data_IF_652956475066
#
_entry.id   IF_652956475066
#
_cell.length_a   1.000
_cell.length_b   1.000
_cell.length_c   1.000
_cell.angle_alpha   90.00
_cell.angle_beta   90.00
_cell.angle_gamma   90.00
#
_symmetry.space_group_name_H-M   'P 1'
#
loop_
_entity.id
_entity.type
_entity.pdbx_description
1 polymer ?
#
# COMPACT_ATOMS: atom_id res chain seq x y z
N UNK A 1 1.35 -3.00 -64.41
CA UNK A 1 2.44 -3.06 -63.19
C UNK A 1 1.70 -2.21 -62.10
N UNK A 2 0.88 -2.47 -61.32
CA UNK A 2 0.04 -1.54 -60.22
C UNK A 2 1.10 -1.27 -58.73
N UNK A 3 2.08 -0.34 -58.93
CA UNK A 3 2.95 -0.17 -57.79
C UNK A 3 2.61 -0.23 -56.86
N UNK A 4 2.68 -1.44 -55.88
CA UNK A 4 2.36 -1.43 -54.73
C UNK A 4 2.68 -0.81 -53.74
N UNK A 5 4.30 -0.17 -53.69
CA UNK A 5 4.66 0.56 -52.55
C UNK A 5 4.27 1.93 -51.62
N UNK A 6 2.67 2.37 -51.79
CA UNK A 6 2.63 3.12 -51.18
C UNK A 6 1.47 2.43 -49.99
N UNK A 7 1.07 1.40 -50.52
CA UNK A 7 0.40 0.24 -49.44
C UNK A 7 1.28 0.22 -48.46
N UNK A 8 2.64 -0.70 -48.51
CA UNK A 8 3.68 -1.41 -47.94
C UNK A 8 4.14 0.25 -46.93
N UNK A 9 4.26 1.70 -47.12
CA UNK A 9 4.82 2.24 -46.57
C UNK A 9 3.24 2.60 -45.63
N UNK A 10 2.25 2.50 -45.95
CA UNK A 10 1.13 3.19 -45.09
C UNK A 10 1.12 1.96 -43.87
N UNK A 11 1.47 1.08 -44.42
CA UNK A 11 1.09 0.00 -43.38
C UNK A 11 2.48 -0.65 -42.52
N UNK A 12 3.45 -0.11 -42.86
CA UNK A 12 4.74 0.01 -42.04
C UNK A 12 4.43 1.34 -40.90
N UNK A 13 3.89 2.39 -41.31
CA UNK A 13 3.28 3.75 -40.78
C UNK A 13 2.53 3.12 -39.85
N UNK A 14 1.86 2.92 -40.26
CA UNK A 14 0.31 2.17 -39.15
C UNK A 14 0.76 1.32 -38.06
N UNK A 15 1.81 0.43 -38.40
CA UNK A 15 2.40 -0.61 -37.39
C UNK A 15 2.88 0.26 -36.15
N UNK A 16 4.52 1.35 -36.86
CA UNK A 16 4.73 2.13 -35.94
C UNK A 16 4.25 2.94 -35.05
N UNK A 17 3.32 3.42 -35.66
CA UNK A 17 2.03 4.30 -34.29
C UNK A 17 1.47 3.48 -33.70
N UNK A 18 0.85 2.33 -33.75
CA UNK A 18 0.33 1.12 -32.78
C UNK A 18 1.03 0.96 -31.70
N UNK A 19 2.67 0.88 -32.23
CA UNK A 19 3.97 0.15 -31.32
C UNK A 19 4.40 1.47 -30.45
N UNK A 20 3.74 2.67 -30.97
CA UNK A 20 4.70 3.74 -29.75
C UNK A 20 3.22 4.05 -28.96
N UNK A 21 2.27 4.21 -29.74
CA UNK A 21 1.20 4.22 -28.35
C UNK A 21 0.90 3.58 -27.58
N UNK A 22 1.37 2.06 -27.60
CA UNK A 22 1.36 1.56 -26.40
C UNK A 22 2.20 1.47 -25.21
N UNK A 23 3.32 2.15 -25.14
CA UNK A 23 3.96 2.70 -24.82
C UNK A 23 3.92 4.30 -23.56
N UNK A 24 2.78 4.94 -23.81
CA UNK A 24 2.37 6.46 -23.84
C UNK A 24 1.66 5.77 -22.59
N UNK A 25 0.96 4.94 -22.10
CA UNK A 25 0.22 4.65 -20.78
C UNK A 25 0.48 3.95 -19.49
N UNK A 26 2.08 3.91 -19.57
CA UNK A 26 2.93 3.77 -18.06
C UNK A 26 3.65 5.07 -17.66
N UNK A 27 3.10 5.74 -16.93
CA UNK A 27 3.30 7.04 -16.28
C UNK A 27 3.24 6.15 -15.00
N UNK A 28 4.34 5.01 -15.07
CA UNK A 28 4.82 4.92 -13.43
C UNK A 28 4.37 5.44 -12.16
N UNK A 29 3.23 4.85 -11.71
CA UNK A 29 3.10 5.71 -10.31
C UNK A 29 4.43 5.03 -9.62
N UNK A 30 5.44 5.74 -9.23
CA UNK A 30 6.56 6.55 -8.66
C UNK A 30 6.22 5.49 -7.21
N UNK A 31 4.86 6.42 -6.89
CA UNK A 31 4.50 6.33 -4.90
C UNK A 31 3.06 5.57 -5.58
N UNK A 32 2.51 5.30 -4.30
CA UNK A 32 0.97 5.22 -3.84
C UNK A 32 0.83 5.95 -2.01
N UNK A 33 -0.64 6.16 -2.01
CA UNK A 33 -0.79 6.59 -1.00
C UNK A 33 -1.76 5.61 0.31
N UNK A 34 -1.92 6.03 1.54
CA UNK A 34 -2.68 4.94 2.25
C UNK A 34 -2.83 5.56 3.66
N UNK A 35 -4.22 5.73 3.55
CA UNK A 35 -4.99 6.27 5.02
C UNK A 35 -5.05 5.10 5.41
N UNK A 36 -4.38 4.92 7.48
CA UNK A 36 -4.80 4.07 8.05
C UNK A 36 -5.87 4.88 9.07
N UNK A 37 -6.79 3.75 9.13
CA UNK A 37 -8.23 4.76 10.11
C UNK A 37 -8.47 3.91 11.27
N UNK A 38 -8.10 4.09 12.72
CA UNK A 38 -8.65 3.68 13.68
C UNK A 38 -9.99 4.50 14.53
N UNK A 39 -10.50 4.49 14.30
CA UNK A 39 -11.31 4.80 15.19
C UNK A 39 -11.94 4.15 17.18
N UNK A 40 -13.06 4.60 17.18
CA UNK A 40 -13.55 4.33 18.92
C UNK A 40 -12.55 4.72 19.70
N UNK A 41 -12.46 3.78 21.10
CA UNK A 41 -11.49 3.83 22.11
C UNK A 41 -10.24 3.60 21.99
N UNK A 42 -9.11 3.99 22.88
CA UNK A 42 -7.43 3.36 22.32
C UNK A 42 -7.51 4.00 21.05
N UNK A 43 -8.44 4.38 19.79
CA UNK A 43 -7.94 4.76 18.81
C UNK A 43 -6.28 5.23 18.64
N UNK A 44 -5.80 6.02 19.20
CA UNK A 44 -4.46 6.75 19.02
C UNK A 44 -3.41 5.57 19.32
N UNK A 45 -3.61 4.80 20.24
CA UNK A 45 -2.57 4.03 20.66
C UNK A 45 -2.59 2.82 19.30
N UNK A 46 -3.94 2.31 19.40
CA UNK A 46 -4.38 1.46 18.48
C UNK A 46 -3.42 2.10 16.36
N UNK A 47 -3.61 3.13 16.48
CA UNK A 47 -3.07 3.73 14.85
C UNK A 47 -1.49 3.90 15.25
N UNK A 48 -1.14 4.39 16.06
CA UNK A 48 0.58 4.39 16.03
C UNK A 48 0.86 3.23 16.03
N UNK A 49 0.12 2.12 17.14
CA UNK A 49 0.87 0.30 16.55
C UNK A 49 0.88 -0.12 15.21
N UNK A 50 -0.44 0.05 14.54
CA UNK A 50 -0.97 -0.38 13.56
C UNK A 50 0.37 0.34 12.11
N UNK A 51 0.31 1.55 12.02
CA UNK A 51 1.63 2.58 11.25
C UNK A 51 2.76 1.85 11.61
N UNK A 52 3.38 1.67 13.08
CA UNK A 52 4.67 1.15 13.21
C UNK A 52 4.56 -0.36 12.63
N UNK A 53 3.36 -0.96 12.71
CA UNK A 53 3.89 -1.97 12.20
C UNK A 53 3.94 -2.19 10.52
N UNK A 54 3.15 -0.95 9.91
CA UNK A 54 2.92 -0.98 8.33
C UNK A 54 4.76 -0.53 8.06
N UNK A 55 5.30 0.14 8.79
CA UNK A 55 6.76 1.18 8.84
C UNK A 55 7.58 -0.08 8.83
N UNK A 56 7.46 -1.13 9.38
CA UNK A 56 8.15 -2.60 9.25
C UNK A 56 8.25 -3.30 8.15
N UNK A 57 7.24 -2.88 7.38
CA UNK A 57 7.42 -4.25 6.26
C UNK A 57 7.65 -3.27 5.26
N UNK A 58 7.53 -2.07 5.12
CA UNK A 58 8.23 -0.84 4.37
C UNK A 58 9.29 -0.75 3.94
N UNK A 59 10.04 -0.95 4.94
CA UNK A 59 11.71 -1.13 5.38
C UNK A 59 12.66 -2.20 5.05
N UNK A 60 11.49 -3.23 4.57
CA UNK A 60 12.54 -4.72 4.50
C UNK A 60 13.11 -5.12 3.09
N UNK A 61 12.15 -4.43 1.66
CA UNK A 61 13.06 -5.04 1.02
C UNK A 61 13.55 -4.27 -0.23
N UNK A 62 13.48 -2.66 -0.12
CA UNK A 62 13.81 -1.72 -0.87
C UNK A 62 14.00 -0.56 -0.83
N UNK A 63 14.58 -0.63 0.65
CA UNK A 63 14.91 0.41 1.18
C UNK A 63 16.22 1.31 1.72
N UNK A 64 16.29 2.72 0.98
CA UNK A 64 17.63 3.22 1.10
C UNK A 64 17.91 4.78 2.22
N UNK A 65 19.13 5.16 2.38
CA UNK A 65 19.13 6.23 3.73
C UNK A 65 18.87 7.53 3.07
N UNK A 66 18.33 7.54 1.60
CA UNK A 66 17.99 9.20 1.64
C UNK A 66 16.48 8.86 0.58
N UNK A 67 15.61 8.14 1.01
CA UNK A 67 14.34 8.37 1.21
C UNK A 67 13.97 9.20 1.66
N UNK A 68 12.48 9.85 1.12
CA UNK A 68 11.52 10.66 1.08
C UNK A 68 10.24 10.28 0.93
N UNK A 69 9.87 9.18 0.84
CA UNK A 69 8.79 8.21 1.69
C UNK A 69 8.59 7.88 2.50
N UNK A 70 7.79 6.89 3.32
CA UNK A 70 7.47 6.16 4.52
C UNK A 70 8.02 4.59 4.33
N UNK A 71 8.59 4.56 3.40
CA UNK A 71 9.56 3.15 2.83
C UNK A 71 8.85 2.54 1.49
N UNK A 72 8.85 1.91 0.97
CA UNK A 72 8.42 1.34 -0.44
C UNK A 72 7.93 0.04 0.19
N UNK A 73 6.80 -0.06 -0.85
CA UNK A 73 5.93 -1.07 -1.07
C UNK A 73 6.18 -1.89 -2.44
N UNK A 74 6.03 -3.55 -3.06
CA UNK A 74 6.02 -3.67 -3.95
C UNK A 74 7.03 -3.17 -5.21
N UNK A 75 7.94 -2.46 -4.86
CA UNK A 75 8.67 -1.27 -5.33
C UNK A 75 8.35 -0.04 -5.57
N UNK A 76 7.70 0.51 -5.57
CA UNK A 76 6.83 2.14 -4.98
C UNK A 76 7.36 2.49 -3.63
N UNK A 77 7.44 3.82 -3.83
CA UNK A 77 7.07 4.79 -2.76
C UNK A 77 6.10 4.69 -2.18
N UNK A 78 5.79 4.59 -0.55
CA UNK A 78 4.47 4.95 0.46
C UNK A 78 4.59 6.21 1.22
N UNK A 79 3.51 7.09 0.75
CA UNK A 79 2.97 7.59 2.03
C UNK A 79 1.56 7.37 2.67
N UNK A 80 2.39 7.43 4.09
CA UNK A 80 1.15 6.64 4.79
C UNK A 80 0.87 7.84 5.93
N UNK A 81 -0.89 7.95 5.75
CA UNK A 81 -1.62 9.19 6.36
C UNK A 81 -2.29 8.21 7.37
N UNK A 82 -2.19 9.01 8.38
CA UNK A 82 -2.90 7.87 9.93
C UNK A 82 -3.98 9.20 10.28
N UNK A 83 -5.19 8.08 10.20
CA UNK A 83 -6.41 8.95 10.60
C UNK A 83 -7.25 8.62 11.71
N UNK A 84 -8.19 9.13 12.32
CA UNK A 84 -8.31 10.86 12.25
C UNK A 84 -6.51 11.52 12.70
N UNK A 85 -6.51 12.46 11.42
CA UNK A 85 -5.54 13.36 11.90
C UNK A 85 -5.43 13.82 13.73
N UNK A 86 -6.11 13.82 14.51
CA UNK A 86 -6.07 14.45 16.11
C UNK A 86 -5.03 12.90 16.69
N UNK A 87 -5.65 11.57 16.07
CA UNK A 87 -5.16 10.66 16.77
C UNK A 87 -3.91 10.46 16.28
N UNK A 88 -2.94 11.16 15.14
CA UNK A 88 -2.18 10.98 14.35
C UNK A 88 -0.82 11.74 15.63
N UNK A 89 -1.12 12.53 15.90
CA UNK A 89 -0.20 13.65 17.07
C UNK A 89 1.29 13.13 17.33
N UNK A 90 0.77 11.81 18.09
CA UNK A 90 2.04 10.87 18.88
C UNK A 90 2.88 10.11 17.63
N UNK A 91 2.54 10.05 16.12
CA UNK A 91 3.10 9.19 15.52
C UNK A 91 3.93 9.87 14.55
N UNK A 92 5.92 9.34 14.74
CA UNK A 92 6.87 9.71 14.93
C UNK A 92 7.41 9.13 13.48
N UNK A 93 7.99 9.77 12.74
CA UNK A 93 8.95 8.86 11.76
C UNK A 93 8.15 8.41 10.35
N UNK A 94 7.47 9.32 10.06
CA UNK A 94 6.92 9.87 8.94
C UNK A 94 6.98 11.09 7.95
N UNK A 95 7.60 10.85 6.60
CA UNK A 95 8.00 11.89 6.18
C UNK A 95 7.10 13.41 5.74
N UNK A 96 6.27 13.30 5.79
CA UNK A 96 5.55 14.46 6.20
C UNK A 96 4.45 14.82 4.75
N UNK A 97 4.37 14.16 3.61
CA UNK A 97 3.64 14.49 2.43
C UNK A 97 2.48 13.99 2.84
N UNK A 98 1.51 14.79 2.80
CA UNK A 98 0.04 15.05 2.35
C UNK A 98 -0.38 14.65 1.03
N UNK A 99 -0.65 13.50 0.61
CA UNK A 99 -1.18 13.38 -0.34
C UNK A 99 -2.70 13.98 -0.98
N UNK A 100 -2.44 14.38 -2.24
CA UNK A 100 -4.04 14.73 -2.38
C UNK A 100 -5.37 13.59 -2.27
N UNK A 101 -5.17 13.12 -2.89
CA UNK A 101 -6.07 11.44 -2.90
C UNK A 101 -5.42 10.31 -2.37
N UNK A 102 -6.13 9.47 -1.63
CA UNK A 102 -6.32 8.14 -1.56
C UNK A 102 -5.76 7.35 -2.41
N UNK A 103 -4.88 6.40 -2.67
CA UNK A 103 -5.00 4.78 -3.43
C UNK A 103 -5.43 4.03 -2.24
N UNK A 104 -5.37 3.63 -1.11
CA UNK A 104 -5.95 2.77 -0.22
C UNK A 104 -6.21 3.22 1.17
N UNK A 105 -7.20 2.86 1.68
CA UNK A 105 -7.66 3.32 2.85
C UNK A 105 -8.11 1.62 4.12
N UNK A 106 -6.84 1.77 4.67
CA UNK A 106 -6.68 0.52 6.17
C UNK A 106 -7.96 0.86 6.74
N UNK A 107 -8.73 -0.20 7.28
CA UNK A 107 -9.92 0.05 8.50
C UNK A 107 -9.60 -1.00 9.58
N UNK A 108 -8.63 -0.39 10.09
CA UNK A 108 -7.68 -1.55 11.72
C UNK A 108 -8.64 -2.64 12.28
N UNK A 109 -10.21 -1.27 12.22
CA UNK A 109 -11.47 -2.19 12.97
C UNK A 109 -11.97 -3.01 12.12
N UNK A 110 -11.75 -4.13 12.33
CA UNK A 110 -12.72 -5.53 10.93
C UNK A 110 -14.21 -5.66 11.86
N UNK A 111 -14.54 -4.67 12.85
CA UNK A 111 -15.66 -4.52 12.98
C UNK A 111 -16.32 -3.27 12.64
N UNK A 112 -15.68 -2.12 12.21
CA UNK A 112 -16.47 -0.77 12.58
C UNK A 112 -17.39 -1.11 10.72
N UNK A 113 -18.46 -0.70 10.97
CA UNK A 113 -19.81 -0.59 10.30
C UNK A 113 -19.48 0.27 8.67
N UNK A 114 -19.79 0.09 7.41
CA UNK A 114 -20.06 0.62 6.24
C UNK A 114 -18.63 1.59 6.16
N UNK A 115 -17.80 1.12 4.73
CA UNK A 115 -16.49 2.33 4.80
C UNK A 115 -17.09 3.97 4.78
N UNK A 116 -15.69 4.74 5.24
CA UNK A 116 -16.43 6.18 5.30
C UNK A 116 -16.64 6.60 4.32
N UNK A 117 -17.67 7.61 3.50
CA UNK A 117 -18.06 8.31 2.68
C UNK A 117 -17.22 8.98 2.05
N UNK A 118 -16.67 8.65 0.66
CA UNK A 118 -15.80 10.26 -0.33
C UNK A 118 -15.70 11.73 0.49
N UNK A 119 -14.54 12.20 0.75
CA UNK A 119 -15.00 13.57 1.26
C UNK A 119 -15.27 13.42 2.47
N UNK A 120 -15.28 12.71 3.39
CA UNK A 120 -15.32 12.65 5.07
C UNK A 120 -14.21 12.70 5.90
N UNK A 121 -13.13 11.75 5.10
CA UNK A 121 -11.69 12.02 5.44
C UNK A 121 -10.55 12.65 4.79
N UNK A 122 -9.41 13.26 5.21
CA UNK A 122 -8.85 14.14 3.93
C UNK A 122 -8.43 12.85 3.06
N UNK A 123 -8.02 13.42 1.61
CA UNK A 123 -7.64 12.41 0.10
C UNK A 123 -8.84 11.25 -0.32
N UNK A 124 -9.93 10.87 0.83
CA UNK A 124 -10.85 9.82 1.03
C UNK A 124 -12.13 10.18 -0.43
N UNK A 125 -11.52 9.54 -1.75
CA UNK A 125 -12.45 9.76 -2.86
C UNK A 125 -12.96 8.84 -3.62
N UNK A 126 -13.91 8.51 -4.23
CA UNK A 126 -14.60 7.11 -4.62
C UNK A 126 -13.37 6.55 -5.48
N UNK A 127 -12.61 6.45 -5.52
CA UNK A 127 -11.71 5.70 -6.08
C UNK A 127 -10.47 5.06 -5.26
N UNK A 128 -10.56 5.19 -3.94
CA UNK A 128 -10.11 4.46 -2.96
C UNK A 128 -10.57 3.43 -3.10
N UNK A 129 -9.44 2.57 -2.65
CA UNK A 129 -9.54 1.03 -2.46
C UNK A 129 -9.74 1.02 -0.73
N UNK A 130 -10.75 0.09 -0.45
CA UNK A 130 -10.34 -0.20 1.31
C UNK A 130 -9.76 -1.68 1.34
N UNK A 131 -9.68 -1.35 2.38
CA UNK A 131 -8.79 -2.86 2.68
C UNK A 131 -8.87 -2.47 4.42
N UNK A 132 -9.02 -4.17 4.46
CA UNK A 132 -9.29 -4.79 5.89
C UNK A 132 -7.76 -5.43 5.83
N UNK A 133 -7.55 -5.16 7.13
CA UNK A 133 -5.81 -6.19 7.66
C UNK A 133 -5.88 -7.77 7.11
N UNK A 134 -7.03 -8.05 7.23
CA UNK A 134 -6.74 -10.18 6.82
C UNK A 134 -6.80 -10.60 7.74
N UNK A 135 -6.93 -11.79 7.53
CA UNK A 135 -6.63 -12.80 8.71
C UNK A 135 -4.65 -12.79 8.97
N UNK A 136 -4.90 -12.82 9.70
CA UNK A 136 -3.55 -12.69 10.98
C UNK A 136 -2.58 -14.43 11.23
N UNK A 137 -1.72 -14.50 10.55
CA UNK A 137 -0.97 -16.26 11.08
C UNK A 137 -0.98 -15.60 12.71
N UNK A 138 -0.90 -17.12 13.26
CA UNK A 138 -0.86 -17.42 14.77
C UNK A 138 0.72 -17.19 14.91
N UNK A 139 1.49 -17.20 14.54
CA UNK A 139 3.35 -16.84 14.68
C UNK A 139 3.40 -15.35 15.00
N UNK A 140 2.15 -14.15 14.38
CA UNK A 140 2.30 -13.06 14.35
C UNK A 140 3.11 -12.02 15.91
N UNK A 141 3.01 -12.81 16.84
CA UNK A 141 3.88 -12.37 18.08
C UNK A 141 5.23 -12.82 18.56
N UNK A 142 5.46 -14.25 17.52
CA UNK A 142 6.21 -14.90 18.01
C UNK A 142 7.70 -14.12 17.73
N UNK A 143 8.83 -13.99 18.31
CA UNK A 143 9.98 -13.58 17.87
C UNK A 143 11.58 -14.73 17.71
N UNK A 144 10.75 -16.04 17.62
CA UNK A 144 11.09 -17.30 17.88
C UNK A 144 12.11 -17.55 16.68
N UNK A 145 12.21 -16.38 15.52
CA UNK A 145 13.52 -16.07 14.69
C UNK A 145 13.68 -14.83 14.48
N UNK A 146 14.95 -14.26 14.20
CA UNK A 146 15.36 -13.27 14.27
C UNK A 146 15.40 -12.60 13.07
N UNK A 147 14.42 -13.07 12.33
CA UNK A 147 13.97 -11.94 10.86
C UNK A 147 12.47 -12.32 11.27
N UNK A 148 12.05 -12.80 11.98
CA UNK A 148 10.76 -12.70 12.36
C UNK A 148 9.92 -11.08 12.62
N UNK A 149 8.57 -10.65 12.49
CA UNK A 149 8.03 -9.18 12.04
C UNK A 149 8.28 -8.94 13.67
N UNK A 150 7.96 -9.55 14.56
CA UNK A 150 8.07 -9.60 16.11
C UNK A 150 9.51 -9.49 16.72
N UNK A 151 10.49 -10.05 16.13
CA UNK A 151 11.58 -9.59 16.46
C UNK A 151 12.23 -8.38 15.79
N UNK A 152 11.99 -8.01 14.96
CA UNK A 152 12.20 -6.48 14.19
C UNK A 152 11.63 -5.57 14.81
N UNK A 153 10.15 -5.45 15.07
CA UNK A 153 9.55 -4.60 15.43
C UNK A 153 9.83 -4.12 17.20
N UNK A 154 10.38 -5.51 17.84
CA UNK A 154 10.83 -5.30 18.97
C UNK A 154 12.06 -3.97 18.86
N UNK A 155 12.94 -4.80 18.01
CA UNK A 155 14.42 -4.25 17.81
C UNK A 155 14.15 -2.47 17.51
N UNK A 156 13.23 -2.58 16.87
CA UNK A 156 12.95 -0.74 16.28
C UNK A 156 12.30 -0.25 17.34
N UNK A 157 11.30 -0.98 18.30
CA UNK A 157 10.65 -0.09 19.37
C UNK A 157 10.93 -0.14 20.36
N UNK A 158 11.46 -0.97 20.85
CA UNK A 158 11.65 -1.70 22.38
C UNK A 158 10.59 -1.92 22.81
N UNK A 159 9.55 -3.00 22.18
CA UNK A 159 8.05 -3.12 22.71
C UNK A 159 8.00 -4.66 21.61
N UNK A 160 7.35 -5.46 22.30
CA UNK A 160 6.70 -6.65 21.73
C UNK A 160 5.25 -5.80 20.58
N UNK A 161 5.35 -6.67 19.60
CA UNK A 161 3.97 -6.06 18.99
C UNK A 161 2.84 -6.60 19.35
N UNK A 162 1.58 -5.47 19.54
CA UNK A 162 -0.06 -5.76 19.88
C UNK A 162 -0.47 -6.23 18.39
N UNK A 163 -1.69 -6.40 18.84
CA UNK A 163 -2.58 -6.92 17.01
C UNK A 163 -2.64 -5.75 15.84
N UNK A 164 -2.55 -4.91 16.31
CA UNK A 164 -3.30 -3.49 15.79
C UNK A 164 -1.41 -3.11 14.99
N UNK A 165 0.02 -3.39 15.66
CA UNK A 165 0.76 -3.57 14.89
C UNK A 165 1.09 -4.70 13.91
N UNK A 166 0.57 -5.86 13.97
CA UNK A 166 0.35 -6.88 13.16
C UNK A 166 -0.38 -6.72 12.04
N UNK A 167 -1.85 -6.57 12.39
CA UNK A 167 -2.64 -5.28 11.02
C UNK A 167 -2.08 -5.22 10.11
N UNK A 168 -1.43 -3.77 10.72
CA UNK A 168 -0.70 -2.92 10.08
C UNK A 168 0.64 -3.53 9.17
N UNK A 169 1.55 -4.27 9.33
CA UNK A 169 2.39 -5.35 9.01
C UNK A 169 1.53 -6.29 8.19
N UNK A 170 0.49 -6.99 8.09
CA UNK A 170 -0.65 -7.54 7.33
C UNK A 170 -0.91 -6.81 6.43
N UNK A 171 -1.68 -5.89 6.31
CA UNK A 171 -2.16 -5.07 5.34
C UNK A 171 -0.59 -4.24 4.33
N UNK A 172 0.48 -4.12 4.82
CA UNK A 172 1.61 -3.62 4.00
C UNK A 172 1.87 -4.75 3.09
N UNK A 173 1.93 -6.22 3.83
CA UNK A 173 2.46 -7.69 3.12
C UNK A 173 1.43 -7.83 1.61
N UNK A 174 0.16 -7.33 2.30
CA UNK A 174 -0.73 -7.96 1.17
C UNK A 174 -0.93 -7.06 -0.16
N UNK A 175 -0.46 -5.58 -0.05
CA UNK A 175 0.01 -4.69 -0.82
C UNK A 175 0.56 -4.78 -1.62
N UNK A 176 1.89 -5.44 -1.03
CA UNK A 176 3.38 -6.00 -1.61
C UNK A 176 2.56 -6.77 -2.46
N UNK A 177 1.53 -7.86 -2.22
CA UNK A 177 1.35 -8.93 -3.05
C UNK A 177 0.89 -8.35 -3.86
N UNK A 178 0.34 -7.34 -4.07
CA UNK A 178 -0.56 -7.11 -5.00
C UNK A 178 0.02 -6.47 -6.25
N UNK A 179 0.97 -5.34 -5.39
CA UNK A 179 1.37 -4.02 -6.45
C UNK A 179 2.58 -4.52 -7.11
N UNK A 180 3.42 -5.65 -6.61
CA UNK A 180 4.88 -5.88 -7.01
C UNK A 180 4.67 -6.18 -8.20
N UNK A 181 3.40 -7.24 -8.65
CA UNK A 181 3.58 -8.34 -10.04
C UNK A 181 2.81 -6.98 -11.24
N UNK A 182 2.40 -5.73 -10.50
CA UNK A 182 1.55 -4.71 -11.54
C UNK A 182 3.02 -3.92 -11.63
N UNK A 183 4.12 -3.32 -11.09
CA UNK A 183 4.35 -2.46 -10.79
C UNK A 183 3.95 -0.92 -11.03
N UNK A 184 2.56 -0.66 -10.36
CA UNK A 184 1.47 0.50 -10.19
C UNK A 184 0.26 0.10 -9.35
N UNK A 185 -0.13 0.90 -9.28
CA UNK A 185 -1.09 1.12 -7.99
C UNK A 185 -2.20 1.12 -9.31
N UNK A 186 -2.49 1.77 -10.15
CA UNK A 186 -3.29 2.12 -11.39
C UNK A 186 -4.49 0.82 -11.80
N UNK A 187 -4.20 -0.27 -11.88
CA UNK A 187 -5.21 -1.07 -12.15
C UNK A 187 -6.06 -1.76 -10.80
N UNK A 188 -7.16 -0.62 -10.40
CA UNK A 188 -8.33 -1.37 -9.38
C UNK A 188 -8.26 -2.35 -8.90
N UNK A 189 -9.15 -3.05 -10.70
CA UNK A 189 -9.61 -4.66 -10.63
C UNK A 189 -8.46 -5.45 -10.59
N UNK A 190 -7.25 -5.41 -10.79
CA UNK A 190 -6.40 -6.84 -10.56
C UNK A 190 -6.05 -6.44 -8.87
N UNK A 191 -6.29 -5.28 -8.44
CA UNK A 191 -5.59 -4.88 -7.03
C UNK A 191 -6.58 -5.64 -6.02
N UNK A 192 -7.79 -5.11 -6.40
CA UNK A 192 -8.93 -5.47 -5.63
C UNK A 192 -9.22 -6.87 -5.63
N UNK A 193 -8.67 -7.64 -6.97
CA UNK A 193 -8.72 -9.62 -6.56
C UNK A 193 -7.62 -10.07 -6.20
N UNK A 194 -6.55 -9.57 -6.37
CA UNK A 194 -5.36 -9.96 -5.12
C UNK A 194 -5.51 -9.99 -4.06
N UNK A 195 -6.08 -8.48 -3.38
CA UNK A 195 -6.35 -8.25 -2.21
C UNK A 195 -7.36 -9.45 -1.74
N UNK A 196 -8.19 -9.29 -2.23
CA UNK A 196 -9.54 -10.47 -2.05
C UNK A 196 -8.92 -11.84 -1.74
N UNK A 197 -7.95 -12.16 -2.28
CA UNK A 197 -7.24 -13.49 -2.60
C UNK A 197 -6.76 -13.67 -1.67
N UNK A 198 -6.26 -12.59 -1.30
CA UNK A 198 -4.71 -12.53 0.32
C UNK A 198 -5.23 -12.09 1.62
N UNK A 199 -6.95 -12.20 1.13
CA UNK A 199 -7.71 -11.76 2.68
C UNK A 199 -7.73 -12.66 3.73
N UNK A 200 -7.66 -13.89 3.43
CA UNK A 200 -6.94 -15.16 4.43
C UNK A 200 -5.63 -15.06 4.92
N UNK A 201 -5.55 -16.05 6.02
CA UNK A 201 -4.24 -15.98 6.19
C UNK A 201 -2.97 -16.26 5.03
N UNK A 202 -1.88 -15.20 4.78
CA UNK A 202 -0.62 -15.09 4.28
C UNK A 202 0.09 -15.37 5.44
N UNK A 203 1.44 -16.36 4.76
CA UNK A 203 2.75 -16.17 5.64
C UNK A 203 3.25 -15.39 5.57
N UNK A 204 4.26 -15.10 6.92
CA UNK A 204 5.42 -14.14 6.75
C UNK A 204 6.07 -14.04 7.80
#
# INVERSE_FOLDING_TARGET
>A
MTDLRPVLLLRAMLAALLILGARAGAALAHSFSIGILATGDGAEARLASAVRGFLIASAERDSHPDETSDGHIGGLDVHIVPLPGAAAAGIKGLMGTRPATLDFLLLLDGKASEPPRPGTLPGLTSDTIFLHPGELPETRQDPGRAESFAARFRAAYGIAPDQAAAEGYNAARRIDLAVRPLGTVGDDAALVRSLTETQGRIEW
#
